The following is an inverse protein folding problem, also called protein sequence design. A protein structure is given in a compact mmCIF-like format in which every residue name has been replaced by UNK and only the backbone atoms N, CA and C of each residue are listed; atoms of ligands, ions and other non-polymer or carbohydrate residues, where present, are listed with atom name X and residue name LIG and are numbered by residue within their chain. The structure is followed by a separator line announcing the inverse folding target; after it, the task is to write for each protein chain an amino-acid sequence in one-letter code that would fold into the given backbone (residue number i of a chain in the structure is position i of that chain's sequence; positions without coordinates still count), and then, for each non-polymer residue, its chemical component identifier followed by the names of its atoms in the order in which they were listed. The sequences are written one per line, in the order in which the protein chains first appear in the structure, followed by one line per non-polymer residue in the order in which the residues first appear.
data_IF_788101505587
#
_entry.id   IF_788101505587
#
_cell.length_a   1.000
_cell.length_b   1.000
_cell.length_c   1.000
_cell.angle_alpha   90.00
_cell.angle_beta   90.00
_cell.angle_gamma   90.00
#
_symmetry.space_group_name_H-M   'P 1'
#
loop_
_entity.id
_entity.type
_entity.pdbx_description
1 polymer ?
#
# COMPACT_ATOMS: atom_id res chain seq x y z
N UNK A 1 7.14 16.23 13.59
CA UNK A 1 8.05 15.74 12.62
C UNK A 1 8.41 14.62 12.98
N UNK A 2 7.69 13.59 12.58
CA UNK A 2 7.72 12.02 12.71
C UNK A 2 8.52 11.75 11.66
N UNK A 3 9.91 11.32 12.72
CA UNK A 3 10.53 10.16 11.74
C UNK A 3 10.19 8.86 11.51
N UNK A 4 9.63 9.03 10.39
CA UNK A 4 9.76 7.21 9.95
C UNK A 4 10.74 6.77 9.86
N UNK A 5 11.20 5.71 11.22
CA UNK A 5 12.88 5.30 10.86
C UNK A 5 12.95 3.83 9.69
N UNK A 6 12.10 3.72 8.78
CA UNK A 6 11.97 2.86 7.68
C UNK A 6 11.80 3.63 6.44
N UNK A 7 12.00 4.83 6.01
CA UNK A 7 11.62 5.54 4.37
C UNK A 7 13.03 6.34 4.46
N UNK A 8 13.57 6.99 4.94
CA UNK A 8 14.91 8.03 4.55
C UNK A 8 16.18 7.27 5.28
N UNK A 9 17.31 6.77 5.42
CA UNK A 9 18.14 6.88 6.25
C UNK A 9 19.00 8.43 6.41
N UNK A 10 18.33 9.03 6.57
CA UNK A 10 19.33 10.64 7.28
C UNK A 10 20.30 9.42 8.39
N UNK A 11 21.46 9.79 8.27
CA UNK A 11 22.45 9.55 9.14
C UNK A 11 22.52 9.66 10.04
N UNK A 12 21.50 9.19 11.15
CA UNK A 12 21.56 9.48 12.66
C UNK A 12 23.15 8.96 12.92
N UNK A 13 23.86 9.95 13.38
CA UNK A 13 25.24 9.06 14.22
C UNK A 13 25.22 8.12 14.65
N UNK A 14 25.76 7.10 14.76
CA UNK A 14 25.78 5.84 14.87
C UNK A 14 24.51 4.59 14.64
N UNK A 15 23.40 5.00 13.87
CA UNK A 15 22.57 4.13 12.82
C UNK A 15 22.68 3.46 12.15
N UNK A 16 24.16 1.78 12.28
CA UNK A 16 24.15 1.33 11.14
C UNK A 16 23.08 0.23 10.54
N UNK A 17 22.09 0.90 9.58
CA UNK A 17 21.42 -0.02 8.78
C UNK A 17 21.79 -1.37 8.09
N UNK A 18 22.18 -2.67 8.53
CA UNK A 18 22.22 -3.63 7.96
C UNK A 18 20.97 -4.03 7.55
N UNK A 19 21.59 -4.20 6.06
CA UNK A 19 20.02 -4.25 5.35
C UNK A 19 20.15 -5.93 5.49
N UNK A 20 20.36 -6.58 5.83
CA UNK A 20 20.39 -8.24 5.53
C UNK A 20 20.40 -8.70 7.72
N UNK A 21 19.53 -7.55 8.30
CA UNK A 21 19.54 -8.22 9.84
C UNK A 21 18.32 -8.47 9.59
N UNK A 22 17.68 -9.98 10.00
CA UNK A 22 16.42 -9.96 10.37
C UNK A 22 15.90 -8.70 11.46
N UNK A 23 14.42 -8.34 11.31
CA UNK A 23 14.04 -7.60 12.39
C UNK A 23 13.80 -8.28 13.68
N UNK A 24 14.01 -7.88 14.56
CA UNK A 24 14.23 -8.31 15.68
C UNK A 24 13.03 -8.85 16.70
N UNK A 25 12.83 -9.69 17.19
CA UNK A 25 11.74 -10.31 17.83
C UNK A 25 10.75 -9.53 18.52
N UNK A 26 11.39 -8.92 19.15
CA UNK A 26 11.25 -7.72 20.07
C UNK A 26 10.07 -6.38 19.39
N UNK A 27 10.68 -6.21 18.49
CA UNK A 27 10.30 -4.63 17.81
C UNK A 27 8.86 -5.66 16.94
N UNK A 28 9.06 -7.01 16.42
CA UNK A 28 7.55 -7.65 16.06
C UNK A 28 6.70 -7.74 16.77
N UNK A 29 6.83 -8.28 18.47
CA UNK A 29 6.07 -8.13 19.35
C UNK A 29 5.86 -6.68 19.85
N UNK A 30 6.20 -5.61 19.65
CA UNK A 30 5.93 -4.80 20.22
C UNK A 30 5.22 -3.50 19.06
N UNK A 31 5.30 -3.73 17.74
CA UNK A 31 4.63 -3.49 16.67
C UNK A 31 2.98 -4.23 17.14
N UNK A 32 3.23 -5.76 17.19
CA UNK A 32 1.89 -6.33 16.98
C UNK A 32 0.99 -5.63 18.09
N UNK A 33 1.61 -5.55 19.24
CA UNK A 33 0.66 -5.33 20.35
C UNK A 33 0.19 -3.68 19.94
N UNK A 34 0.96 -2.85 19.61
CA UNK A 34 0.46 -1.54 18.81
C UNK A 34 -1.00 -2.05 17.75
N UNK A 35 -0.66 -2.53 16.31
CA UNK A 35 -1.53 -2.82 15.90
C UNK A 35 -2.35 -3.75 16.21
N UNK A 36 -2.41 -4.94 17.21
CA UNK A 36 -3.48 -5.32 17.54
C UNK A 36 -4.61 -4.29 18.67
N UNK A 37 -3.72 -3.29 19.37
CA UNK A 37 -4.79 -2.85 20.15
C UNK A 37 -5.43 -1.99 19.50
N UNK A 38 -4.73 -1.61 18.39
CA UNK A 38 -5.36 -0.54 17.03
C UNK A 38 -6.74 -1.34 16.28
N UNK A 39 -6.63 -2.56 16.26
CA UNK A 39 -7.13 -3.47 15.70
C UNK A 39 -8.90 -3.76 16.23
N UNK A 40 -8.53 -4.18 17.95
CA UNK A 40 -9.49 -4.30 18.81
C UNK A 40 -10.58 -2.96 19.12
N UNK A 41 -9.54 -2.08 19.15
CA UNK A 41 -10.69 -0.44 19.29
C UNK A 41 -11.45 -0.14 18.06
N UNK A 42 -10.53 -0.82 16.97
CA UNK A 42 -11.87 -0.13 15.65
C UNK A 42 -12.42 -1.58 15.03
N UNK A 43 -12.28 -2.45 15.66
CA UNK A 43 -13.02 -3.77 15.11
C UNK A 43 -13.46 -3.85 13.87
N UNK A 44 -14.47 -4.38 13.74
CA UNK A 44 -15.28 -4.29 12.46
C UNK A 44 -15.28 -2.94 11.53
N UNK A 45 -14.72 -1.79 12.09
CA UNK A 45 -14.92 -0.83 11.62
C UNK A 45 -13.84 -0.74 10.24
N UNK A 46 -12.47 -1.54 10.84
CA UNK A 46 -11.49 -1.63 9.34
C UNK A 46 -11.56 -2.81 9.05
N UNK A 47 -11.64 -2.54 7.30
CA UNK A 47 -11.79 -4.12 6.91
C UNK A 47 -10.32 -4.65 6.36
N UNK A 48 -9.70 -3.69 6.23
CA UNK A 48 -8.37 -3.69 5.67
C UNK A 48 -6.96 -3.17 6.11
N UNK A 49 -5.92 -3.59 6.42
CA UNK A 49 -4.98 -3.14 6.02
C UNK A 49 -3.70 -2.70 5.36
N UNK A 50 -3.07 -1.78 5.37
CA UNK A 50 -2.16 -1.68 4.22
C UNK A 50 -0.32 -1.10 4.87
N UNK A 51 0.42 -1.92 5.09
CA UNK A 51 1.38 -2.12 5.41
C UNK A 51 2.51 -1.47 4.61
N UNK A 52 3.19 -0.63 5.08
CA UNK A 52 4.26 -0.05 4.22
C UNK A 52 5.77 -0.53 4.82
N UNK A 53 6.79 -0.37 3.43
CA UNK A 53 8.21 -0.61 3.84
C UNK A 53 8.31 -2.25 3.89
N UNK A 54 7.24 -3.34 3.76
CA UNK A 54 7.82 -4.61 3.08
C UNK A 54 8.71 -4.83 2.30
N UNK A 55 9.83 -4.66 2.42
CA UNK A 55 10.92 -5.08 1.26
C UNK A 55 11.75 -6.84 1.26
N UNK A 56 12.16 -6.39 -0.30
CA UNK A 56 12.36 -8.47 -0.36
C UNK A 56 12.90 -8.94 0.52
N UNK A 57 14.46 -7.97 1.23
CA UNK A 57 15.06 -8.62 2.06
C UNK A 57 14.25 -8.85 3.49
N UNK A 58 13.50 -8.15 4.25
CA UNK A 58 12.62 -8.65 5.08
C UNK A 58 11.63 -9.44 5.13
N UNK A 59 10.99 -9.94 3.87
CA UNK A 59 10.65 -11.37 2.93
C UNK A 59 11.21 -12.16 4.19
N UNK A 60 12.33 -12.19 3.69
CA UNK A 60 13.21 -13.54 3.96
C UNK A 60 14.24 -13.19 5.46
N UNK A 61 14.16 -12.09 6.22
CA UNK A 61 14.12 -11.94 7.27
C UNK A 61 13.05 -12.25 7.88
N UNK A 62 11.61 -12.27 8.03
CA UNK A 62 10.42 -12.29 8.39
C UNK A 62 10.20 -14.32 8.45
N UNK A 63 10.55 -14.66 7.36
CA UNK A 63 11.21 -16.68 7.12
C UNK A 63 11.83 -16.93 7.76
N UNK A 64 12.56 -16.39 8.18
CA UNK A 64 13.87 -16.96 9.42
C UNK A 64 13.50 -16.60 10.78
N UNK A 65 12.78 -15.77 10.96
CA UNK A 65 11.75 -15.46 12.39
C UNK A 65 10.97 -16.62 12.53
N UNK A 66 10.42 -17.65 11.83
CA UNK A 66 9.58 -18.43 11.89
C UNK A 66 8.79 -19.45 13.44
N UNK A 67 10.51 -19.89 13.46
CA UNK A 67 10.71 -20.41 14.65
C UNK A 67 10.63 -19.74 16.33
N UNK A 68 10.68 -18.71 15.70
CA UNK A 68 10.27 -17.10 17.26
C UNK A 68 9.30 -17.25 17.68
N UNK A 69 8.76 -16.74 19.07
CA UNK A 69 7.71 -16.52 19.46
C UNK A 69 6.96 -15.92 18.91
N UNK A 70 7.52 -14.56 18.23
CA UNK A 70 7.02 -13.50 17.83
C UNK A 70 7.63 -13.57 16.54
N UNK A 71 6.86 -13.76 15.91
CA UNK A 71 7.03 -13.79 14.06
C UNK A 71 6.09 -13.69 13.34
N UNK A 72 5.89 -12.66 12.07
CA UNK A 72 5.17 -13.10 11.28
C UNK A 72 3.54 -12.88 11.59
N UNK A 73 3.01 -14.20 11.69
CA UNK A 73 1.96 -14.95 11.88
C UNK A 73 1.37 -14.47 13.49
N UNK A 74 2.42 -14.42 14.49
CA UNK A 74 1.73 -13.86 15.64
C UNK A 74 1.55 -12.35 15.50
N UNK A 75 2.24 -11.76 14.49
CA UNK A 75 1.98 -10.60 14.15
C UNK A 75 0.59 -10.00 13.65
N UNK A 76 0.08 -10.80 12.55
CA UNK A 76 -0.73 -11.16 11.38
C UNK A 76 -2.03 -11.07 12.55
N UNK A 77 -1.82 -12.37 13.13
CA UNK A 77 -2.88 -12.77 14.19
C UNK A 77 -3.62 -11.25 15.26
N UNK A 78 -2.32 -10.78 15.96
CA UNK A 78 -2.63 -9.42 16.33
C UNK A 78 -3.83 -8.23 15.57
N UNK A 79 -3.24 -7.51 14.66
CA UNK A 79 -3.88 -7.10 13.51
C UNK A 79 -5.12 -7.60 13.17
N UNK A 80 -5.29 -8.75 13.33
CA UNK A 80 -6.49 -9.55 12.81
C UNK A 80 -7.21 -9.53 14.16
N UNK A 81 -7.14 -8.76 15.46
CA UNK A 81 -7.49 -9.45 16.72
C UNK A 81 -8.86 -8.77 16.70
N UNK A 82 -8.94 -7.51 15.90
CA UNK A 82 -10.15 -6.98 16.16
C UNK A 82 -11.38 -7.24 15.35
N UNK A 83 -11.09 -7.48 13.80
CA UNK A 83 -11.50 -8.02 12.59
C UNK A 83 -10.82 -9.09 12.28
N UNK A 84 -11.19 -10.51 12.04
CA UNK A 84 -10.79 -11.73 11.43
C UNK A 84 -10.56 -11.89 9.89
N UNK A 85 -11.44 -10.65 9.67
CA UNK A 85 -11.66 -10.76 8.07
C UNK A 85 -11.34 -9.59 6.95
N UNK A 86 -10.49 -8.78 7.93
CA UNK A 86 -9.63 -7.95 7.46
C UNK A 86 -8.87 -8.45 6.60
N UNK A 87 -8.46 -7.52 5.77
CA UNK A 87 -7.60 -7.20 4.13
C UNK A 87 -6.19 -7.20 4.46
N UNK A 88 -5.46 -7.94 4.07
CA UNK A 88 -3.56 -7.49 4.39
C UNK A 88 -3.08 -7.19 3.24
N UNK A 89 -2.23 -5.96 3.16
CA UNK A 89 -1.45 -5.74 2.18
C UNK A 89 -0.02 -5.41 2.83
N UNK A 90 1.15 -5.47 1.84
CA UNK A 90 2.53 -5.51 1.97
C UNK A 90 2.72 -4.85 1.14
N UNK A 91 3.61 -3.54 1.25
CA UNK A 91 4.32 -2.63 0.57
C UNK A 91 5.73 -2.97 0.36
N UNK A 92 6.16 -3.14 -0.86
CA UNK A 92 7.52 -3.47 -0.90
C UNK A 92 7.81 -2.00 -2.07
N UNK A 93 7.25 -0.99 -2.25
CA UNK A 93 7.60 0.23 -3.19
C UNK A 93 7.29 0.40 -4.56
N UNK A 94 7.01 0.88 -5.00
CA UNK A 94 6.75 1.61 -6.44
C UNK A 94 7.50 0.80 -7.39
N UNK A 95 7.15 -0.63 -7.53
CA UNK A 95 7.52 -1.17 -8.58
C UNK A 95 6.29 -1.64 -8.76
N UNK A 96 6.08 -1.90 -10.19
CA UNK A 96 5.04 -2.66 -10.89
C UNK A 96 4.53 -4.11 -10.67
N UNK A 97 5.96 -4.53 -10.75
CA UNK A 97 6.12 -6.12 -10.20
C UNK A 97 6.06 -7.28 -8.69
N UNK A 98 6.48 -5.83 -7.74
CA UNK A 98 6.37 -6.00 -6.77
C UNK A 98 5.17 -5.36 -5.68
N UNK A 99 5.07 -4.41 -6.02
CA UNK A 99 3.48 -3.89 -5.72
C UNK A 99 2.41 -4.52 -6.06
N UNK A 100 2.23 -4.92 -7.21
CA UNK A 100 1.16 -5.76 -7.59
C UNK A 100 1.37 -7.24 -7.86
N UNK A 101 2.46 -7.61 -6.47
CA UNK A 101 2.76 -8.85 -7.14
C UNK A 101 2.84 -10.26 -7.79
N UNK A 102 3.34 -9.66 -9.13
CA UNK A 102 3.01 -10.72 -10.28
C UNK A 102 4.00 -11.87 -10.55
N UNK A 103 4.93 -11.76 -9.35
CA UNK A 103 5.62 -12.91 -9.05
C UNK A 103 5.67 -13.88 -7.91
N UNK A 104 4.43 -13.79 -7.83
CA UNK A 104 4.00 -14.59 -6.50
C UNK A 104 3.91 -13.39 -4.97
N UNK A 105 3.08 -14.16 -3.67
CA UNK A 105 2.55 -13.17 -2.48
C UNK A 105 4.30 -12.92 -2.35
N UNK A 106 3.89 -11.59 -1.19
CA UNK A 106 4.86 -10.98 -0.72
C UNK A 106 5.21 -11.28 0.51
N UNK A 107 3.75 -11.83 0.97
CA UNK A 107 3.77 -12.42 2.26
C UNK A 107 2.24 -13.64 2.28
N UNK A 108 2.34 -14.93 3.18
CA UNK A 108 1.69 -16.05 2.69
C UNK A 108 0.29 -15.00 3.25
N UNK A 109 0.48 -14.44 4.27
CA UNK A 109 -1.69 -13.75 4.66
C UNK A 109 -1.47 -12.47 3.57
N UNK A 110 -1.32 -12.07 2.79
CA UNK A 110 -1.39 -11.01 1.71
C UNK A 110 -2.33 -11.78 1.00
N UNK A 111 -3.57 -10.46 1.32
CA UNK A 111 -5.00 -10.82 0.58
C UNK A 111 -5.05 -10.23 -0.59
N UNK A 112 -4.86 -8.33 -0.77
CA UNK A 112 -4.89 -7.62 -1.97
C UNK A 112 -3.42 -7.21 -1.98
N UNK A 113 -3.40 -6.58 -3.10
CA UNK A 113 -1.83 -5.85 -3.58
C UNK A 113 -1.84 -4.87 -3.01
N UNK A 114 -0.44 -3.86 -2.75
CA UNK A 114 0.36 -3.25 -2.40
C UNK A 114 -0.33 -1.70 -3.18
N UNK A 115 0.19 -2.24 -4.57
CA UNK A 115 -0.28 -1.31 -5.54
C UNK A 115 0.28 -0.48 -5.82
N UNK A 116 1.17 0.24 -4.94
CA UNK A 116 1.70 1.66 -4.68
C UNK A 116 2.49 1.85 -6.42
N UNK A 117 2.10 3.07 -7.03
CA UNK A 117 2.78 3.19 -8.06
C UNK A 117 2.71 4.78 -8.65
N UNK A 118 3.02 5.11 -9.19
CA UNK A 118 2.84 6.97 -9.62
C UNK A 118 2.20 7.30 -10.83
N UNK A 119 1.66 6.74 -11.85
CA UNK A 119 1.04 6.75 -12.80
C UNK A 119 0.02 5.83 -12.88
N UNK A 120 -0.97 5.35 -13.87
CA UNK A 120 -1.65 4.60 -14.32
C UNK A 120 -1.06 3.41 -15.36
N UNK A 121 0.19 3.36 -15.73
CA UNK A 121 1.08 3.45 -16.55
C UNK A 121 2.72 2.85 -16.04
N UNK A 122 3.11 1.66 -16.09
CA UNK A 122 4.16 1.42 -16.17
C UNK A 122 5.31 2.01 -16.26
N UNK A 123 6.17 2.83 -15.60
CA UNK A 123 7.29 3.54 -16.06
C UNK A 123 8.30 2.72 -16.37
N UNK A 124 8.80 3.39 -17.60
CA UNK A 124 10.40 2.36 -17.62
C UNK A 124 11.30 3.40 -17.88
N UNK A 125 12.62 2.99 -18.70
CA UNK A 125 13.84 3.69 -18.94
C UNK A 125 13.46 4.70 -19.78
N UNK A 126 12.70 4.12 -21.22
CA UNK A 126 12.12 5.12 -22.62
C UNK A 126 11.07 5.62 -22.05
N UNK A 127 10.71 5.92 -21.08
CA UNK A 127 8.90 6.65 -20.96
C UNK A 127 8.00 5.54 -20.16
N UNK A 128 7.01 5.98 -20.61
CA UNK A 128 5.61 4.99 -20.20
C UNK A 128 5.28 3.97 -21.09
N UNK A 129 5.28 2.55 -19.86
CA UNK A 129 4.88 1.35 -21.28
C UNK A 129 3.50 1.26 -20.74
N UNK A 130 3.56 -0.35 -20.63
CA UNK A 130 1.97 -1.05 -20.58
C UNK A 130 1.20 0.26 -19.57
N UNK A 131 -0.02 -0.53 -19.57
CA UNK A 131 -1.52 0.03 -18.47
C UNK A 131 -1.12 -0.65 -16.87
N UNK A 132 -1.02 0.08 -15.91
CA UNK A 132 -1.36 -1.17 -15.09
C UNK A 132 -2.93 -1.47 -14.88
N UNK A 133 -3.14 -2.65 -15.47
CA UNK A 133 -4.38 -2.74 -14.88
C UNK A 133 -4.31 -4.43 -14.68
N UNK A 134 -5.65 -5.58 -14.29
CA UNK A 134 -5.32 -7.08 -13.28
C UNK A 134 -4.98 -8.12 -14.87
N UNK A 135 -5.34 -7.59 -16.50
CA UNK A 135 -5.00 -7.90 -17.57
C UNK A 135 -3.48 -7.97 -18.14
N UNK A 136 -2.99 -6.83 -17.72
CA UNK A 136 -1.41 -6.29 -17.61
C UNK A 136 -0.81 -7.40 -17.05
N UNK A 137 -1.22 -6.98 -15.77
CA UNK A 137 -0.27 -7.07 -14.23
C UNK A 137 -0.59 -8.15 -13.46
N UNK A 138 -1.02 -9.39 -14.07
CA UNK A 138 -2.47 -10.17 -12.96
C UNK A 138 -1.68 -10.24 -11.64
N UNK A 139 -2.52 -10.70 -10.53
CA UNK A 139 -2.24 -11.05 -9.35
C UNK A 139 -2.04 -12.30 -8.89
N UNK A 140 -1.53 -12.22 -7.49
CA UNK A 140 -1.64 -13.78 -7.65
C UNK A 140 -2.57 -14.43 -7.37
N UNK A 141 -2.74 -15.93 -7.53
CA UNK A 141 -4.24 -16.16 -7.12
C UNK A 141 -4.56 -15.79 -5.60
N UNK A 142 -6.23 -15.77 -5.54
CA UNK A 142 -6.61 -15.01 -4.35
C UNK A 142 -5.94 -13.87 -3.76
N UNK A 143 -5.66 -12.98 -4.70
CA UNK A 143 -5.36 -11.84 -4.30
C UNK A 143 -5.62 -10.84 -5.03
N UNK A 144 -6.81 -9.72 -4.01
CA UNK A 144 -7.36 -9.09 -4.72
C UNK A 144 -6.43 -7.52 -5.37
N UNK A 145 -6.52 -7.37 -7.02
CA UNK A 145 -6.07 -6.52 -7.19
C UNK A 145 -5.88 -4.85 -6.96
N UNK A 146 -5.04 -4.35 -6.62
CA UNK A 146 -5.26 -3.17 -6.11
C UNK A 146 -3.83 -2.41 -6.77
N UNK A 147 -4.13 -1.10 -7.23
CA UNK A 147 -3.30 0.30 -7.93
C UNK A 147 -3.56 1.18 -6.32
N UNK A 148 -2.95 1.68 -6.33
CA UNK A 148 -2.73 2.96 -5.17
C UNK A 148 -1.62 3.93 -6.31
N UNK A 149 -2.22 5.34 -5.99
CA UNK A 149 -1.41 6.02 -6.87
C UNK A 149 -2.03 7.67 -6.58
N UNK A 150 -0.87 8.83 -6.04
CA UNK A 150 -1.24 10.10 -6.09
C UNK A 150 -1.94 10.70 -7.04
N UNK A 151 -3.49 11.19 -6.38
CA UNK A 151 -4.11 12.29 -7.38
C UNK A 151 -3.39 13.70 -8.12
N UNK A 152 -2.39 13.86 -7.17
CA UNK A 152 -1.99 15.23 -7.47
C UNK A 152 -0.21 14.68 -7.57
N UNK A 153 0.73 15.96 -8.05
CA UNK A 153 2.37 16.01 -8.10
C UNK A 153 2.90 14.84 -7.44
N UNK A 154 2.38 14.64 -5.75
CA UNK A 154 3.29 13.62 -4.77
C UNK A 154 1.91 12.97 -3.84
N UNK A 155 2.87 12.24 -3.28
CA UNK A 155 2.22 11.57 -1.89
C UNK A 155 1.82 12.52 -0.91
N UNK A 156 0.32 12.60 -0.85
CA UNK A 156 -0.09 14.19 0.16
C UNK A 156 -0.22 15.43 -0.01
N UNK A 157 0.52 15.62 -1.26
CA UNK A 157 1.38 17.32 -2.12
C UNK A 157 0.63 17.38 -3.03
N UNK A 158 0.46 18.52 -3.21
CA UNK A 158 -0.36 19.38 -4.52
C UNK A 158 -1.59 19.71 -4.30
N UNK A 159 -2.23 21.06 -4.98
CA UNK A 159 -3.24 21.68 -4.63
C UNK A 159 -4.33 21.29 -6.16
N UNK A 160 -3.53 20.24 -7.34
CA UNK A 160 -4.29 20.25 -8.18
C UNK A 160 -4.29 18.73 -8.71
N UNK A 161 -5.30 18.42 -9.00
CA UNK A 161 -5.46 16.87 -9.87
C UNK A 161 -4.12 16.89 -11.63
N UNK A 162 -3.42 16.19 -11.31
CA UNK A 162 -2.43 15.79 -12.26
C UNK A 162 -3.06 15.11 -13.70
N UNK A 163 -3.96 14.73 -13.19
CA UNK A 163 -4.90 13.99 -14.45
C UNK A 163 -6.17 14.49 -14.51
N UNK A 164 -6.22 14.52 -15.85
CA UNK A 164 -7.68 15.12 -16.04
C UNK A 164 -8.79 13.74 -16.46
N UNK A 165 -10.07 14.55 -15.90
CA UNK A 165 -11.16 13.44 -15.46
C UNK A 165 -11.48 12.24 -16.47
N UNK A 166 -11.46 13.07 -17.99
CA UNK A 166 -11.27 11.50 -18.67
C UNK A 166 -10.25 10.43 -18.23
N UNK A 167 -9.22 10.63 -17.98
CA UNK A 167 -8.40 10.13 -17.61
C UNK A 167 -8.50 8.97 -16.25
N UNK A 168 -9.27 9.64 -15.44
CA UNK A 168 -9.88 9.16 -14.14
C UNK A 168 -10.38 7.87 -14.32
N UNK A 169 -11.64 8.52 -15.01
CA UNK A 169 -12.77 8.06 -15.12
C UNK A 169 -12.70 6.52 -16.18
N UNK A 170 -11.80 6.69 -17.72
CA UNK A 170 -11.61 5.29 -18.36
C UNK A 170 -10.20 4.45 -17.84
N UNK A 171 -9.45 4.79 -16.98
CA UNK A 171 -8.71 3.91 -16.48
C UNK A 171 -9.21 3.35 -15.26
N UNK A 172 -9.72 4.51 -14.25
CA UNK A 172 -10.46 3.51 -12.99
C UNK A 172 -11.88 2.49 -13.79
N UNK A 173 -12.51 2.84 -14.62
CA UNK A 173 -13.83 1.96 -15.04
C UNK A 173 -12.86 0.94 -15.66
N UNK A 174 -11.55 1.17 -16.36
CA UNK A 174 -11.28 0.26 -16.97
C UNK A 174 -10.47 -1.00 -15.86
N UNK A 175 -9.92 -0.73 -14.98
CA UNK A 175 -9.37 -1.52 -13.65
C UNK A 175 -10.68 -1.84 -13.18
N UNK A 176 -11.86 -1.35 -12.99
CA UNK A 176 -13.04 -2.25 -12.27
C UNK A 176 -13.48 -3.07 -13.38
N UNK A 177 -13.48 -2.63 -14.37
CA UNK A 177 -14.43 -3.56 -15.05
C UNK A 177 -13.22 -5.37 -15.41
N UNK A 178 -11.88 -5.05 -14.83
CA UNK A 178 -11.27 -5.86 -15.19
C UNK A 178 -11.34 -6.49 -13.32
N UNK A 179 -12.08 -6.60 -12.22
CA UNK A 179 -11.89 -6.91 -11.37
C UNK A 179 -10.78 -6.72 -10.36
N UNK A 180 -10.28 -5.39 -10.65
CA UNK A 180 -9.44 -4.39 -10.06
C UNK A 180 -10.08 -3.58 -8.97
N UNK A 181 -9.37 -2.55 -8.02
CA UNK A 181 -9.32 -1.90 -7.34
C UNK A 181 -8.32 -0.29 -7.61
N UNK A 182 -9.29 0.83 -6.98
CA UNK A 182 -8.04 1.67 -7.49
C UNK A 182 -8.44 2.76 -6.18
N UNK A 183 -7.10 2.88 -5.31
CA UNK A 183 -6.99 3.91 -4.38
C UNK A 183 -6.25 5.34 -5.01
N UNK A 184 -6.56 6.42 -4.74
CA UNK A 184 -6.12 7.77 -4.86
C UNK A 184 -5.68 8.57 -3.41
N UNK A 185 -4.24 8.52 -3.95
CA UNK A 185 -4.01 9.10 -2.61
C UNK A 185 -4.05 10.68 -2.27
N UNK A 186 -4.73 11.17 -1.58
CA UNK A 186 -5.13 12.54 -1.69
C UNK A 186 -4.32 13.86 -0.38
N UNK A 187 -4.16 14.72 -1.57
CA UNK A 187 -3.32 15.86 -0.54
C UNK A 187 -4.46 16.31 0.44
N UNK A 188 -4.23 16.49 2.34
CA UNK A 188 -4.85 16.74 3.28
C UNK A 188 -4.36 17.79 3.24
N UNK A 189 -4.96 19.69 3.72
CA UNK A 189 -4.08 20.53 4.46
C UNK A 189 -4.30 20.17 5.67
N UNK A 190 -3.02 21.19 6.62
CA UNK A 190 -2.91 21.20 8.26
C UNK A 190 -4.36 21.46 8.54
N UNK A 191 -5.60 22.03 7.78
CA UNK A 191 -7.05 21.91 8.76
C UNK A 191 -7.60 20.82 8.48
N UNK A 192 -7.14 19.77 7.76
CA UNK A 192 -8.37 18.31 7.49
C UNK A 192 -8.86 18.64 5.90
N UNK A 193 -8.77 19.53 5.74
CA UNK A 193 -9.47 19.91 4.20
C UNK A 193 -8.60 19.41 3.25
N UNK A 194 -9.07 18.86 1.88
CA UNK A 194 -8.76 18.68 0.67
C UNK A 194 -8.68 19.94 0.02
N UNK A 195 -8.00 19.81 -0.67
CA UNK A 195 -7.87 21.40 -1.70
C UNK A 195 -9.39 20.89 -2.56
N UNK A 196 -9.67 22.54 -3.10
CA UNK A 196 -11.06 22.52 -3.62
C UNK A 196 -11.26 21.98 -5.02
N UNK A 197 -9.91 21.90 -5.43
CA UNK A 197 -9.37 21.46 -6.99
C UNK A 197 -9.36 19.83 -7.22
N UNK A 198 -8.77 19.67 -6.16
CA UNK A 198 -9.11 18.02 -6.52
C UNK A 198 -9.62 17.88 -5.82
N UNK A 199 -11.02 17.88 -4.98
CA UNK A 199 -12.34 17.59 -5.00
C UNK A 199 -13.11 17.70 -5.78
N UNK A 200 -12.75 18.90 -5.92
CA UNK A 200 -14.28 18.48 -7.60
C UNK A 200 -14.10 17.94 -8.39
N UNK A 201 -12.69 17.51 -8.97
CA UNK A 201 -12.39 16.45 -9.48
C UNK A 201 -12.62 14.91 -8.97
N UNK A 202 -12.61 14.54 -7.68
CA UNK A 202 -13.03 13.68 -7.35
C UNK A 202 -14.51 13.64 -7.21
N UNK A 203 -15.42 14.26 -6.85
CA UNK A 203 -16.55 14.54 -6.91
C UNK A 203 -17.37 14.25 -8.50
N UNK A 204 -17.05 14.75 -9.48
CA UNK A 204 -16.93 14.46 -10.91
C UNK A 204 -16.74 12.95 -11.39
N UNK A 205 -15.81 12.50 -11.14
CA UNK A 205 -15.30 10.90 -10.83
C UNK A 205 -15.99 10.06 -10.59
N UNK A 206 -16.68 10.44 -9.18
CA UNK A 206 -17.50 9.42 -8.50
C UNK A 206 -19.08 9.47 -9.03
N UNK A 207 -19.45 10.52 -9.71
CA UNK A 207 -20.87 10.55 -10.16
C UNK A 207 -21.11 10.04 -11.58
N UNK A 208 -19.80 9.63 -12.37
CA UNK A 208 -19.58 8.98 -13.74
C UNK A 208 -19.37 8.10 -13.22
N UNK A 209 -19.05 6.93 -12.05
CA UNK A 209 -18.41 5.71 -12.27
C UNK A 209 -19.69 5.19 -11.33
N UNK A 210 -20.54 6.14 -10.87
CA UNK A 210 -21.49 5.37 -9.93
C UNK A 210 -23.12 5.62 -11.11
N UNK A 211 -22.76 5.58 -12.44
CA UNK A 211 -23.88 5.57 -13.84
C UNK A 211 -23.89 3.61 -13.96
#
# INVERSE_FOLDING_TARGET
PEINPLSHPRKVKGFVRSENQPPNPTFLKNWGDVCGEWSRRYGKLVSGWWFDGYKMEMKNAYEGLKKEKHNIDTWVTAVRSGNPAAELAFNAGAHPILSLCTQGKLCPHQTFTAGENHDFRQKTKKGFGNALTPHNFPAPEGVIWHLLLPISEGWGAGEQSRFDLKTLRDRIGQINSEGGVVTLDVPIAPSGSIPPQVLAVLQEVGKELNK
#
